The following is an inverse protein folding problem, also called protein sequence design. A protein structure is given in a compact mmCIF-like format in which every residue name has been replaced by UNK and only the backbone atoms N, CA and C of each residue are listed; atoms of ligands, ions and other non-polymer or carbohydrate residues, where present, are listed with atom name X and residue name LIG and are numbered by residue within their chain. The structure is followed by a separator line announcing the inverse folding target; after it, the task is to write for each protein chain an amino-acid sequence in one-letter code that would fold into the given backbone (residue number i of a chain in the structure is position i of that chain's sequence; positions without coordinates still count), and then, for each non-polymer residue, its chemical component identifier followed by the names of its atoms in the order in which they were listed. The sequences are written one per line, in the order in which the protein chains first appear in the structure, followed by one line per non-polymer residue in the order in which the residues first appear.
data_IF_939284441320
#
_entry.id   IF_939284441320
#
_cell.length_a   1.000
_cell.length_b   1.000
_cell.length_c   1.000
_cell.angle_alpha   90.00
_cell.angle_beta   90.00
_cell.angle_gamma   90.00
#
_symmetry.space_group_name_H-M   'P 1'
#
loop_
_entity.id
_entity.type
_entity.pdbx_description
1 polymer ?
#
# COMPACT_ATOMS: atom_id res chain seq x y z
N UNK A 1 -1.66 31.20 -15.79
CA UNK A 1 -0.82 30.23 -16.95
C UNK A 1 -1.21 28.81 -15.75
N UNK A 2 -2.28 27.97 -16.29
CA UNK A 2 -1.91 26.69 -15.25
C UNK A 2 -0.36 25.99 -15.54
N UNK A 3 0.67 26.16 -14.49
CA UNK A 3 1.29 25.53 -14.40
C UNK A 3 1.59 23.75 -14.28
N UNK A 4 1.53 23.29 -15.66
CA UNK A 4 1.45 21.59 -15.38
C UNK A 4 2.95 21.02 -15.29
N UNK A 5 3.21 20.72 -13.92
CA UNK A 5 4.17 19.91 -13.70
C UNK A 5 4.94 19.07 -14.41
N UNK A 6 6.13 19.40 -14.90
CA UNK A 6 6.74 18.44 -15.44
C UNK A 6 6.86 16.98 -15.23
N UNK A 7 7.05 15.68 -15.49
CA UNK A 7 7.06 14.64 -15.13
C UNK A 7 8.38 14.98 -14.25
N UNK A 8 9.48 15.17 -14.57
CA UNK A 8 10.70 15.26 -14.32
C UNK A 8 11.23 15.92 -12.68
N UNK A 9 10.24 17.22 -12.74
CA UNK A 9 10.13 17.99 -11.80
C UNK A 9 10.05 17.36 -10.54
N UNK A 10 9.24 15.92 -10.10
CA UNK A 10 9.44 15.26 -8.56
C UNK A 10 10.87 14.78 -8.28
N UNK A 11 11.49 14.40 -9.73
CA UNK A 11 12.93 13.40 -9.19
C UNK A 11 13.77 14.43 -8.80
N UNK A 12 13.87 15.84 -9.54
CA UNK A 12 14.95 16.91 -9.52
C UNK A 12 14.68 17.56 -7.70
N UNK A 13 13.37 17.79 -7.21
CA UNK A 13 13.20 18.31 -5.96
C UNK A 13 13.83 16.91 -4.96
N UNK A 14 13.23 15.78 -5.41
CA UNK A 14 13.96 14.50 -4.10
C UNK A 14 15.32 14.36 -4.34
N UNK A 15 16.01 14.78 -5.58
CA UNK A 15 17.54 14.69 -5.19
C UNK A 15 17.80 15.94 -4.56
N UNK A 16 17.58 17.12 -4.46
CA UNK A 16 17.68 18.54 -4.14
C UNK A 16 17.35 18.34 -2.40
N UNK A 17 16.68 17.80 -1.95
CA UNK A 17 16.24 17.29 -0.57
C UNK A 17 17.14 16.26 0.18
N UNK A 18 17.47 15.44 -0.79
CA UNK A 18 18.48 14.38 -0.32
C UNK A 18 20.26 15.35 -0.44
N UNK A 19 20.35 15.75 -1.20
CA UNK A 19 21.77 16.37 -1.14
C UNK A 19 22.15 17.38 -0.02
N UNK A 20 20.47 17.87 0.30
CA UNK A 20 20.79 19.05 1.35
C UNK A 20 20.92 18.53 2.86
N UNK A 21 20.86 16.87 3.00
CA UNK A 21 21.36 16.05 3.82
C UNK A 21 19.81 15.82 4.60
N UNK A 22 18.47 15.86 3.43
CA UNK A 22 17.29 15.13 3.99
C UNK A 22 17.24 13.87 3.92
N UNK A 23 16.73 12.91 4.89
CA UNK A 23 16.52 11.57 4.93
C UNK A 23 14.73 10.58 4.26
N UNK A 24 15.00 9.98 3.60
CA UNK A 24 13.77 9.36 3.50
C UNK A 24 13.56 8.12 4.20
N UNK A 25 12.58 8.61 5.02
CA UNK A 25 12.25 7.37 6.07
C UNK A 25 11.10 6.64 6.09
N UNK A 26 10.74 5.10 5.37
CA UNK A 26 9.63 4.50 5.15
C UNK A 26 8.95 4.43 6.61
N UNK A 27 8.00 5.05 7.83
CA UNK A 27 7.57 5.11 8.95
C UNK A 27 7.24 3.57 9.14
N UNK A 28 7.44 3.13 10.28
CA UNK A 28 6.99 1.70 10.56
C UNK A 28 5.51 1.31 10.68
N UNK A 29 5.06 1.41 9.49
CA UNK A 29 2.87 1.22 9.35
C UNK A 29 3.34 -0.50 9.28
N UNK A 30 2.20 -0.47 10.58
CA UNK A 30 1.22 -1.68 10.49
C UNK A 30 0.97 -2.24 9.59
N UNK A 31 1.75 -3.61 9.44
CA UNK A 31 1.12 -4.75 8.09
C UNK A 31 -0.84 -4.27 8.32
N UNK A 32 -1.45 -4.19 7.27
CA UNK A 32 -2.99 -3.90 7.15
C UNK A 32 -3.23 -5.15 7.62
N UNK A 33 -4.16 -5.46 8.02
CA UNK A 33 -4.95 -6.41 8.51
C UNK A 33 -5.49 -7.03 7.71
N UNK A 34 -5.21 -8.79 7.42
CA UNK A 34 -5.76 -9.52 6.29
C UNK A 34 -7.37 -9.65 6.33
N UNK A 35 -7.40 -9.36 7.60
CA UNK A 35 -9.16 -9.43 7.74
C UNK A 35 -9.94 -7.93 7.12
N UNK A 36 -8.93 -7.47 6.67
CA UNK A 36 -9.86 -5.77 6.23
C UNK A 36 -10.25 -6.44 4.63
N UNK A 37 -11.74 -6.23 4.46
CA UNK A 37 -12.00 -5.73 2.90
C UNK A 37 -11.40 -4.47 2.05
N UNK A 38 -10.73 -5.16 1.28
CA UNK A 38 -10.30 -3.53 0.41
C UNK A 38 -10.69 -3.40 -1.30
N UNK A 39 -11.50 -4.49 -1.11
CA UNK A 39 -12.25 -4.96 -2.91
C UNK A 39 -13.94 -4.06 -3.10
N UNK A 40 -14.05 -4.27 -4.15
CA UNK A 40 -15.67 -3.82 -4.24
C UNK A 40 -16.28 -3.20 -3.67
N UNK A 41 -15.86 -1.49 -3.18
CA UNK A 41 -16.48 -1.16 -2.31
C UNK A 41 -15.91 -0.82 -0.89
N UNK A 42 -15.77 -2.34 -0.28
CA UNK A 42 -16.22 -2.95 0.97
C UNK A 42 -15.15 -2.36 1.36
N UNK A 43 -14.14 -0.85 1.11
CA UNK A 43 -13.38 -0.12 1.79
C UNK A 43 -13.21 -0.32 3.53
N UNK A 44 -12.73 -0.53 4.19
CA UNK A 44 -12.98 -0.82 5.98
C UNK A 44 -13.78 -1.97 6.63
N UNK A 45 -14.21 -2.51 6.03
CA UNK A 45 -15.25 -3.59 6.55
C UNK A 45 -14.46 -4.74 6.90
N UNK A 46 -14.52 -6.01 8.36
CA UNK A 46 -14.42 -7.03 7.89
C UNK A 46 -15.20 -7.60 7.70
N UNK A 47 -13.94 -9.19 6.61
CA UNK A 47 -14.18 -10.37 6.49
C UNK A 47 -15.03 -11.31 7.24
N UNK A 48 -16.41 -11.52 6.46
CA UNK A 48 -17.45 -11.95 7.13
C UNK A 48 -16.63 -13.99 8.01
N UNK A 49 -17.41 -14.20 8.32
CA UNK A 49 -16.20 -15.59 9.06
C UNK A 49 -16.69 -16.74 7.86
N UNK A 50 -17.11 -16.60 7.04
CA UNK A 50 -17.42 -17.32 5.94
C UNK A 50 -16.55 -17.04 4.72
N UNK A 51 -16.41 -15.76 4.10
CA UNK A 51 -15.07 -15.17 3.79
C UNK A 51 -13.45 -15.25 4.37
N UNK A 52 -13.41 -15.37 5.52
CA UNK A 52 -12.30 -15.91 6.42
C UNK A 52 -11.89 -17.19 6.00
N UNK A 53 -12.57 -18.02 6.23
CA UNK A 53 -12.77 -19.40 6.07
C UNK A 53 -11.83 -19.74 4.60
N UNK A 54 -12.61 -19.38 3.77
CA UNK A 54 -12.34 -19.39 1.78
C UNK A 54 -10.91 -18.78 1.94
N UNK A 55 -10.54 -17.44 2.47
CA UNK A 55 -9.18 -16.79 1.92
C UNK A 55 -8.12 -17.85 2.99
N UNK A 56 -8.29 -18.37 4.07
CA UNK A 56 -7.54 -19.22 5.08
C UNK A 56 -7.27 -20.54 3.98
N UNK A 57 -8.24 -21.05 3.52
CA UNK A 57 -8.31 -22.20 2.36
C UNK A 57 -8.04 -22.20 1.64
N UNK A 58 -7.56 -20.99 0.32
CA UNK A 58 -6.90 -20.37 -0.84
C UNK A 58 -5.52 -20.47 -0.30
N UNK A 59 -5.27 -19.68 0.93
CA UNK A 59 -3.91 -19.44 1.47
C UNK A 59 -3.22 -21.29 1.67
N UNK A 60 -3.85 -22.02 2.32
CA UNK A 60 -2.85 -23.48 2.74
C UNK A 60 -2.71 -23.75 1.62
N UNK A 61 -3.91 -23.55 0.13
CA UNK A 61 -3.35 -23.89 -1.22
C UNK A 61 -2.75 -23.44 -1.71
N UNK A 62 -2.07 -22.42 -1.40
CA UNK A 62 -1.08 -21.61 -2.52
C UNK A 62 0.21 -22.10 -1.94
N UNK A 63 0.20 -22.10 -0.60
CA UNK A 63 1.27 -22.54 0.11
C UNK A 63 1.86 -24.05 0.00
N UNK A 64 0.98 -24.84 -0.25
CA UNK A 64 0.88 -25.97 -1.06
C UNK A 64 1.96 -26.73 -2.45
N UNK A 65 1.69 -25.16 -3.04
CA UNK A 65 2.06 -25.41 -4.24
C UNK A 65 3.56 -24.76 -4.66
#
# INVERSE_FOLDING_TARGET
MKQVPKPTTDEDLIQQFLNKGGTIKKGKTKPMPDDLGLSNNQWGNKLTKEEKAAVKEQEAARKKR
#
